data_IF_867715063641
#
_entry.id   IF_867715063641
#
_cell.length_a   1.000
_cell.length_b   1.000
_cell.length_c   1.000
_cell.angle_alpha   90.00
_cell.angle_beta   90.00
_cell.angle_gamma   90.00
#
_symmetry.space_group_name_H-M   'P 1'
#
loop_
_entity.id
_entity.type
_entity.pdbx_description
1 polymer ?
#
# COMPACT_ATOMS: atom_id res chain seq x y z
N UNK A 1 0.63 14.44 20.05
CA UNK A 1 0.09 13.31 19.58
C UNK A 1 0.50 13.46 18.01
N UNK A 2 -0.04 14.50 17.16
CA UNK A 2 0.34 14.28 15.44
C UNK A 2 1.88 14.60 15.74
N UNK A 3 2.22 15.35 15.82
CA UNK A 3 3.92 15.69 16.30
C UNK A 3 4.56 14.72 16.52
N UNK A 4 4.10 14.06 17.56
CA UNK A 4 5.20 12.93 18.42
C UNK A 4 5.05 11.73 17.48
N UNK A 5 3.90 11.54 17.01
CA UNK A 5 4.11 10.25 16.08
C UNK A 5 5.20 10.66 15.01
N UNK A 6 5.35 11.70 14.15
CA UNK A 6 6.21 12.21 13.16
C UNK A 6 7.73 12.44 13.56
N UNK A 7 7.85 12.76 14.82
CA UNK A 7 9.33 12.43 15.06
C UNK A 7 9.35 11.36 15.54
N UNK A 8 8.48 10.39 15.96
CA UNK A 8 8.89 8.91 16.17
C UNK A 8 9.11 8.28 14.99
N UNK A 9 8.43 8.72 13.98
CA UNK A 9 8.65 7.97 12.58
C UNK A 9 10.32 7.98 12.02
N UNK A 10 10.84 9.84 12.25
CA UNK A 10 11.85 9.84 11.39
C UNK A 10 12.52 9.86 10.29
N UNK A 11 13.22 8.92 10.20
CA UNK A 11 14.02 8.59 9.13
C UNK A 11 12.89 7.33 8.19
N UNK A 12 12.01 6.78 8.66
CA UNK A 12 11.19 5.86 8.45
C UNK A 12 9.99 6.51 6.89
N UNK A 13 9.38 7.83 7.34
CA UNK A 13 8.91 8.58 6.84
C UNK A 13 9.23 8.39 5.16
N UNK A 14 10.80 8.84 5.43
CA UNK A 14 11.59 9.30 3.57
C UNK A 14 12.20 7.63 2.93
N UNK A 15 11.81 6.55 3.43
CA UNK A 15 12.08 5.01 2.83
C UNK A 15 11.53 5.34 1.81
N UNK A 16 10.98 5.77 1.05
CA UNK A 16 10.35 5.95 -0.47
C UNK A 16 11.27 6.65 -1.58
N UNK A 17 12.45 6.92 -0.30
CA UNK A 17 14.19 8.01 -1.52
C UNK A 17 14.43 6.76 -1.88
N UNK A 18 14.18 5.32 -1.46
CA UNK A 18 15.32 4.18 -1.68
C UNK A 18 14.60 3.63 -3.29
N UNK A 19 13.40 3.82 -3.63
CA UNK A 19 12.55 3.58 -4.75
C UNK A 19 12.84 4.46 -6.19
N UNK A 20 12.89 3.95 -7.06
CA UNK A 20 12.86 4.61 -8.07
C UNK A 20 12.07 6.11 -8.28
N UNK A 21 12.32 6.97 -8.98
CA UNK A 21 11.73 8.31 -8.46
C UNK A 21 10.21 7.96 -9.65
N UNK A 22 10.15 7.02 -10.28
CA UNK A 22 9.09 7.05 -11.01
C UNK A 22 7.72 6.27 -10.08
N UNK A 23 8.71 5.73 -8.88
CA UNK A 23 7.71 5.12 -7.90
C UNK A 23 7.12 6.12 -6.99
N UNK A 24 7.84 7.20 -7.00
CA UNK A 24 7.75 8.23 -5.49
C UNK A 24 6.15 8.70 -5.44
N UNK A 25 5.30 8.78 -6.38
CA UNK A 25 3.65 9.27 -6.66
C UNK A 25 3.29 7.73 -6.05
N UNK A 26 3.33 6.65 -6.36
CA UNK A 26 2.60 5.64 -5.75
C UNK A 26 3.06 5.24 -4.57
N UNK A 27 4.25 5.29 -3.62
CA UNK A 27 4.54 5.04 -2.38
C UNK A 27 4.37 6.64 -1.72
N UNK A 28 3.89 7.40 -2.15
CA UNK A 28 3.29 8.42 -1.38
C UNK A 28 1.52 8.70 -1.44
N UNK A 29 1.26 8.15 -2.53
CA UNK A 29 -0.43 8.02 -2.16
C UNK A 29 -1.03 6.85 -1.87
N UNK A 30 -2.29 6.81 -0.99
CA UNK A 30 -2.63 5.99 -0.12
C UNK A 30 -4.25 5.68 -1.27
N UNK A 31 -3.99 6.34 -2.76
CA UNK A 31 -5.61 5.71 -3.33
C UNK A 31 -5.64 4.42 -3.82
N UNK A 32 -4.15 3.66 -4.20
CA UNK A 32 -4.10 2.40 -4.50
C UNK A 32 -4.90 1.51 -3.02
N UNK A 33 -4.51 1.72 -1.93
CA UNK A 33 -4.86 0.80 -0.68
C UNK A 33 -6.66 1.34 -0.69
N UNK A 34 -7.15 2.87 -0.35
CA UNK A 34 -8.17 3.22 -0.33
C UNK A 34 -8.88 2.47 -1.59
N UNK A 35 -9.15 2.64 -2.65
CA UNK A 35 -9.40 1.26 -3.63
C UNK A 35 -9.64 0.11 -3.22
N UNK A 36 -8.81 -0.13 -3.26
CA UNK A 36 -8.60 -2.02 -2.73
C UNK A 36 -9.43 -2.08 -1.47
N UNK A 37 -9.38 -0.83 -0.47
CA UNK A 37 -10.28 -1.69 0.85
C UNK A 37 -11.70 -1.08 0.47
N UNK A 38 -12.41 -0.15 -0.22
CA UNK A 38 -13.71 0.36 -0.81
C UNK A 38 -13.93 -0.71 -1.62
N UNK A 39 -13.48 -1.19 -2.51
CA UNK A 39 -13.90 -2.46 -3.28
C UNK A 39 -14.43 -3.57 -2.70
N UNK A 40 -13.35 -4.03 -1.85
CA UNK A 40 -13.03 -5.32 -0.77
C UNK A 40 -14.74 -4.93 0.25
N UNK A 41 -14.69 -3.86 0.67
CA UNK A 41 -16.03 -3.25 1.39
C UNK A 41 -17.31 -3.81 0.41
N UNK A 42 -17.27 -2.99 -0.64
CA UNK A 42 -18.43 -3.13 -1.82
C UNK A 42 -18.81 -4.96 -1.81
N UNK A 43 -17.09 -5.67 -1.82
CA UNK A 43 -18.19 -7.12 -2.43
C UNK A 43 -18.63 -7.94 -1.17
N UNK A 44 -17.91 -7.63 0.33
CA UNK A 44 -18.46 -8.67 1.31
C UNK A 44 -19.63 -7.44 2.04
N UNK A 45 -20.17 -6.43 1.65
CA UNK A 45 -21.18 -5.78 2.53
C UNK A 45 -22.51 -6.71 2.37
N UNK A 46 -22.76 -7.78 1.60
CA UNK A 46 -23.93 -8.53 2.20
C UNK A 46 -23.71 -9.76 3.43
N UNK A 47 -22.03 -9.43 3.40
CA UNK A 47 -21.99 -10.81 4.70
C UNK A 47 -21.70 -9.86 5.95
N UNK A 48 -22.75 -10.43 7.02
CA UNK A 48 -22.70 -9.59 7.75
C UNK A 48 -22.45 -9.57 9.52
N UNK A 49 -21.51 -11.14 9.47
CA UNK A 49 -20.57 -10.90 10.51
C UNK A 49 -19.20 -12.39 9.41
N UNK A 50 -18.16 -11.85 10.11
CA UNK A 50 -17.24 -12.90 9.41
C UNK A 50 -16.67 -13.42 11.24
N UNK A 51 -16.21 -15.17 10.96
CA UNK A 51 -16.10 -16.04 12.02
C UNK A 51 -14.94 -15.65 13.10
N UNK A 52 -13.91 -14.91 12.23
CA UNK A 52 -12.60 -14.65 12.89
C UNK A 52 -11.97 -13.26 12.13
N UNK A 53 -11.25 -12.78 13.02
CA UNK A 53 -10.41 -11.71 12.16
C UNK A 53 -9.71 -11.98 11.09
N UNK A 54 -9.33 -13.43 11.10
CA UNK A 54 -8.20 -14.02 10.24
C UNK A 54 -9.04 -14.60 8.35
N UNK A 55 -10.21 -14.49 8.97
CA UNK A 55 -11.57 -14.30 7.41
C UNK A 55 -11.44 -13.45 6.20
N UNK A 56 -10.87 -12.02 6.94
CA UNK A 56 -11.11 -10.59 6.10
C UNK A 56 -10.06 -11.21 5.27
N UNK A 57 -8.37 -11.05 5.60
CA UNK A 57 -7.47 -11.49 4.46
C UNK A 57 -7.45 -12.90 3.82
N UNK A 58 -8.09 -13.52 4.52
CA UNK A 58 -8.45 -15.01 3.35
C UNK A 58 -9.43 -14.45 2.13
N UNK A 59 -10.75 -13.85 2.79
CA UNK A 59 -11.63 -13.70 1.42
C UNK A 59 -10.82 -12.54 0.36
N UNK A 60 -9.97 -11.12 1.19
CA UNK A 60 -9.48 -10.80 0.03
C UNK A 60 -8.55 -11.45 -0.95
N UNK A 61 -8.23 -12.21 -0.54
CA UNK A 61 -7.23 -13.28 -1.62
C UNK A 61 -8.08 -14.28 -2.20
N UNK A 62 -9.09 -14.13 -1.51
CA UNK A 62 -10.17 -15.27 -2.71
C UNK A 62 -10.52 -14.64 -3.43
N UNK A 63 -11.03 -13.17 -3.55
CA UNK A 63 -11.47 -12.18 -4.44
C UNK A 63 -10.41 -11.77 -5.40
N UNK A 64 -9.22 -11.54 -4.94
CA UNK A 64 -8.29 -11.59 -6.01
C UNK A 64 -8.07 -12.72 -6.89
N UNK A 65 -7.79 -13.59 -6.46
CA UNK A 65 -7.61 -15.27 -6.66
C UNK A 65 -8.39 -14.96 -7.83
N UNK A 66 -10.27 -14.74 -7.25
CA UNK A 66 -11.15 -15.33 -8.27
C UNK A 66 -11.13 -14.24 -9.52
N UNK A 67 -10.28 -13.24 -9.34
CA UNK A 67 -10.57 -12.02 -10.08
C UNK A 67 -11.92 -10.99 -9.92
N UNK A 68 -12.71 -11.76 -9.00
CA UNK A 68 -13.75 -10.01 -8.72
C UNK A 68 -13.15 -8.95 -8.07
N UNK A 69 -12.18 -8.54 -7.48
CA UNK A 69 -10.90 -7.57 -7.37
C UNK A 69 -9.61 -7.31 -8.26
N UNK A 70 -9.65 -6.74 -9.06
CA UNK A 70 -8.80 -6.84 -10.60
C UNK A 70 -7.91 -5.12 -9.42
N UNK A 71 -6.62 -6.06 -9.47
CA UNK A 71 -5.50 -5.32 -8.83
C UNK A 71 -4.99 -4.38 -10.35
N UNK A 72 -5.08 -2.86 -10.11
CA UNK A 72 -3.96 -2.18 -11.49
C UNK A 72 -2.77 -2.04 -11.43
N UNK A 73 -2.20 -1.92 -12.33
CA UNK A 73 -0.71 -1.67 -11.68
C UNK A 73 -0.79 -0.46 -11.32
N UNK A 74 0.35 0.15 -10.74
CA UNK A 74 0.82 1.48 -10.16
C UNK A 74 1.80 2.38 -10.88
N UNK A 75 1.72 3.36 -10.58
CA UNK A 75 2.87 4.23 -11.77
C UNK A 75 4.31 3.60 -11.11
N UNK A 76 5.18 3.28 -12.27
CA UNK A 76 6.73 2.84 -11.58
C UNK A 76 6.85 1.44 -11.27
N UNK A 77 5.77 1.06 -12.01
CA UNK A 77 5.27 -0.96 -11.91
C UNK A 77 6.43 -1.66 -12.16
N UNK A 78 6.78 -1.38 -13.42
CA UNK A 78 8.29 -1.48 -14.39
C UNK A 78 9.24 -1.94 -13.68
N UNK A 79 9.61 -0.79 -12.69
CA UNK A 79 11.19 -0.66 -11.70
C UNK A 79 10.72 -1.58 -10.61
N UNK A 80 9.46 -2.20 -9.91
CA UNK A 80 9.38 -2.71 -8.64
C UNK A 80 10.47 -4.51 -8.71
N UNK A 81 10.74 -4.75 -9.55
CA UNK A 81 11.83 -5.89 -9.79
C UNK A 81 13.53 -5.40 -9.52
N UNK A 82 13.59 -3.95 -9.39
CA UNK A 82 14.84 -3.07 -9.32
C UNK A 82 14.90 -3.01 -7.78
N UNK A 83 16.32 -3.83 -7.41
CA UNK A 83 17.01 -3.38 -5.63
C UNK A 83 16.75 -1.91 -5.57
N UNK A 84 16.06 -2.02 -3.86
CA UNK A 84 16.66 -0.77 -3.45
C UNK A 84 17.84 -0.32 -2.93
N UNK A 85 17.72 1.05 -3.67
CA UNK A 85 18.88 1.58 -3.42
C UNK A 85 19.58 2.32 -1.80
N UNK A 86 20.52 2.21 -1.71
CA UNK A 86 21.09 2.86 -0.53
C UNK A 86 19.91 4.37 -0.56
N UNK A 87 19.44 4.50 0.83
CA UNK A 87 19.13 5.32 1.44
C UNK A 87 19.79 6.93 1.36
N UNK A 88 19.47 7.87 0.56
CA UNK A 88 20.16 9.26 -0.19
C UNK A 88 19.75 10.26 0.78
N UNK A 89 19.40 10.21 1.88
CA UNK A 89 19.04 11.19 2.67
C UNK A 89 19.39 13.10 2.44
N UNK A 90 21.28 12.26 1.90
CA UNK A 90 21.92 14.03 2.09
C UNK A 90 21.57 14.72 0.57
N UNK A 91 20.65 14.30 -0.48
CA UNK A 91 20.59 15.11 -1.53
C UNK A 91 19.05 16.36 -1.37
N UNK A 92 18.33 16.14 -0.31
CA UNK A 92 17.21 16.41 -0.20
C UNK A 92 17.53 17.67 0.94
N UNK A 93 18.53 17.81 1.43
CA UNK A 93 18.82 19.39 2.30
C UNK A 93 18.92 20.65 1.54
#
# INVERSE_FOLDING_TARGET
AVADSLEEAGDRLFSFTRLDPSQWKSARTTNAIERLNEEFRRRIKTQTVLPCAETVPMLLWALLASGQIQMRKVDGWETLSQPLVPMSLDLAA
#
